data_IF_473973507461
#
_entry.id   IF_473973507461
#
_cell.length_a   1.000
_cell.length_b   1.000
_cell.length_c   1.000
_cell.angle_alpha   90.00
_cell.angle_beta   90.00
_cell.angle_gamma   90.00
#
_symmetry.space_group_name_H-M   'P 1'
#
loop_
_entity.id
_entity.type
_entity.pdbx_description
1 polymer ?
#
# COMPACT_ATOMS: atom_id res chain seq x y z
N UNK A 1 -20.02 -9.80 12.28
CA UNK A 1 -19.11 -9.48 12.73
C UNK A 1 -18.75 -8.00 11.27
N UNK A 2 -17.97 -6.99 11.98
CA UNK A 2 -18.22 -5.72 11.41
C UNK A 2 -16.81 -5.10 11.63
N UNK A 3 -15.93 -4.80 10.69
CA UNK A 3 -14.33 -4.59 11.40
C UNK A 3 -14.73 -2.85 10.66
N UNK A 4 -14.23 -1.52 11.75
CA UNK A 4 -14.10 -0.24 11.68
C UNK A 4 -13.46 0.00 12.41
N UNK A 5 -13.06 1.49 11.98
CA UNK A 5 -12.27 2.65 12.87
C UNK A 5 -12.51 2.96 14.23
N UNK A 6 -11.94 3.07 15.14
CA UNK A 6 -12.61 2.94 16.82
C UNK A 6 -12.98 4.43 16.92
N UNK A 7 -13.95 4.27 17.75
CA UNK A 7 -14.41 5.72 18.30
C UNK A 7 -14.56 5.93 19.70
N UNK A 8 -14.62 6.97 20.53
CA UNK A 8 -14.41 7.25 21.61
C UNK A 8 -15.97 6.06 22.77
N UNK A 9 -16.61 5.92 21.91
CA UNK A 9 -17.77 4.92 22.64
C UNK A 9 -17.60 3.74 22.71
N UNK A 10 -15.93 3.36 21.92
CA UNK A 10 -15.41 1.75 22.09
C UNK A 10 -14.42 1.48 23.32
N UNK A 11 -14.17 2.61 23.59
CA UNK A 11 -13.62 2.66 25.31
C UNK A 11 -14.15 1.59 25.89
N UNK A 12 -14.90 1.55 26.78
CA UNK A 12 -15.36 0.51 27.29
C UNK A 12 -15.25 -0.67 27.03
N UNK A 13 -15.55 -1.07 25.71
CA UNK A 13 -15.14 -2.59 25.22
C UNK A 13 -13.57 -2.60 25.00
N UNK A 14 -12.64 -1.94 24.59
CA UNK A 14 -11.61 -1.56 24.99
C UNK A 14 -10.87 -2.16 26.06
N UNK A 15 -11.15 -1.22 27.17
CA UNK A 15 -10.68 -1.50 28.37
C UNK A 15 -10.78 -2.62 29.07
N UNK A 16 -12.08 -3.20 28.95
CA UNK A 16 -12.56 -4.88 29.39
C UNK A 16 -11.83 -6.02 28.72
N UNK A 17 -11.33 -5.82 27.61
CA UNK A 17 -10.18 -6.52 26.84
C UNK A 17 -8.92 -6.09 27.59
N UNK A 18 -8.55 -5.34 27.44
CA UNK A 18 -6.91 -4.49 28.21
C UNK A 18 -7.26 -5.04 29.55
N UNK A 19 -7.81 -4.63 30.61
CA UNK A 19 -7.74 -4.59 31.76
C UNK A 19 -7.69 -6.37 31.98
N UNK A 20 -8.47 -7.16 31.14
CA UNK A 20 -7.87 -8.92 31.01
C UNK A 20 -6.81 -9.30 31.37
N UNK A 21 -5.95 -8.40 30.11
CA UNK A 21 -4.84 -8.77 29.41
C UNK A 21 -3.82 -8.20 31.06
N UNK A 22 -3.78 -6.77 31.52
CA UNK A 22 -3.27 -6.34 32.79
C UNK A 22 -3.24 -6.92 33.83
N UNK A 23 -4.68 -7.28 34.23
CA UNK A 23 -5.09 -8.28 35.61
C UNK A 23 -4.35 -9.90 35.82
N UNK A 24 -4.15 -10.73 34.33
CA UNK A 24 -4.29 -11.69 34.12
C UNK A 24 -3.04 -12.26 33.41
N UNK A 25 -2.45 -11.76 33.06
CA UNK A 25 -1.45 -12.27 32.03
C UNK A 25 -0.20 -10.78 32.01
N UNK A 26 0.76 -11.30 31.60
CA UNK A 26 1.68 -10.58 31.20
C UNK A 26 1.86 -10.62 30.08
N UNK A 27 1.42 -10.27 28.84
CA UNK A 27 1.45 -10.09 27.64
C UNK A 27 1.37 -8.57 27.71
N UNK A 28 0.93 -7.86 28.41
CA UNK A 28 0.99 -6.20 28.36
C UNK A 28 1.51 -6.09 29.96
N UNK A 29 2.74 -4.88 29.95
CA UNK A 29 3.65 -4.72 31.17
C UNK A 29 2.56 -3.97 32.43
N UNK A 30 1.57 -3.73 31.68
CA UNK A 30 0.74 -2.73 32.52
C UNK A 30 0.15 -3.24 34.08
N UNK A 31 0.46 -2.90 35.27
CA UNK A 31 0.42 -3.53 36.46
C UNK A 31 -1.20 -3.00 37.55
N UNK A 32 -1.28 -1.96 36.71
CA UNK A 32 -3.11 -1.60 37.29
C UNK A 32 -3.70 -1.25 36.18
N UNK A 33 -4.93 -1.73 36.63
CA UNK A 33 -6.17 -1.72 35.50
C UNK A 33 -6.13 -0.30 35.34
N UNK A 34 -6.69 0.06 33.54
CA UNK A 34 -7.07 1.30 33.29
C UNK A 34 -8.28 1.67 33.33
N UNK A 35 -8.84 3.05 33.67
CA UNK A 35 -10.24 3.42 33.73
C UNK A 35 -10.51 3.37 32.18
N UNK A 36 -12.02 3.67 32.00
CA UNK A 36 -12.34 3.87 31.25
C UNK A 36 -12.32 5.20 30.39
N UNK A 37 -11.72 6.05 30.93
CA UNK A 37 -11.81 7.71 30.84
C UNK A 37 -10.18 7.67 30.41
N UNK A 38 -9.45 6.96 30.84
CA UNK A 38 -8.11 6.84 30.48
C UNK A 38 -7.94 6.27 28.87
N UNK A 39 -8.69 4.98 28.82
CA UNK A 39 -8.93 4.17 27.13
C UNK A 39 -9.43 5.39 26.48
N UNK A 40 -10.18 6.07 26.81
CA UNK A 40 -10.65 7.42 25.81
C UNK A 40 -9.39 7.97 25.73
N UNK A 41 -9.04 8.82 26.59
CA UNK A 41 -7.91 9.72 25.77
C UNK A 41 -6.71 9.28 25.17
N UNK A 42 -6.53 7.74 25.67
CA UNK A 42 -5.54 6.76 24.57
C UNK A 42 -5.79 6.93 23.45
N UNK A 43 -7.42 6.57 23.32
CA UNK A 43 -7.83 6.24 21.86
C UNK A 43 -8.01 7.98 21.27
N UNK A 44 -8.19 8.93 22.12
CA UNK A 44 -8.51 10.12 21.55
C UNK A 44 -6.76 10.66 20.74
N UNK A 45 -5.83 10.21 21.47
CA UNK A 45 -4.20 10.43 21.28
C UNK A 45 -3.54 9.58 19.89
N UNK A 46 -4.31 8.31 19.49
CA UNK A 46 -3.81 7.89 18.33
C UNK A 46 -4.88 8.50 16.95
N UNK A 47 -6.18 8.86 17.71
CA UNK A 47 -6.98 9.22 16.19
C UNK A 47 -6.39 10.61 16.15
N UNK A 48 -5.90 11.20 16.99
CA UNK A 48 -5.72 12.80 16.68
C UNK A 48 -3.98 12.71 15.89
N UNK A 49 -3.45 11.66 16.42
CA UNK A 49 -2.29 11.67 15.32
C UNK A 49 -2.11 11.17 13.99
N UNK A 50 -3.37 11.10 13.83
CA UNK A 50 -3.54 10.07 12.08
C UNK A 50 -3.52 8.30 12.28
N UNK A 51 -2.91 7.70 13.41
CA UNK A 51 -2.73 6.59 13.63
C UNK A 51 -3.93 5.65 13.30
N UNK A 52 -3.84 4.72 12.16
CA UNK A 52 -5.08 3.28 12.26
C UNK A 52 -5.06 2.91 13.63
N UNK A 53 -6.10 2.77 13.75
CA UNK A 53 -6.87 2.02 15.17
C UNK A 53 -8.34 1.23 14.63
N UNK A 54 -8.48 0.21 14.80
CA UNK A 54 -9.58 -0.73 14.43
C UNK A 54 -9.95 -1.64 15.18
N UNK A 55 -11.73 -1.34 14.82
CA UNK A 55 -11.96 -2.43 16.55
C UNK A 55 -12.39 -4.08 15.83
N UNK A 56 -12.79 -4.92 15.89
CA UNK A 56 -13.93 -5.88 15.38
C UNK A 56 -14.99 -6.37 16.98
N UNK A 57 -16.20 -6.29 16.17
CA UNK A 57 -17.01 -5.95 16.66
C UNK A 57 -18.11 -7.47 16.13
N UNK A 58 -18.96 -8.03 17.39
CA UNK A 58 -19.34 -9.42 17.00
C UNK A 58 -20.83 -9.06 18.19
N UNK A 59 -21.77 -9.22 17.56
CA UNK A 59 -23.41 -9.08 18.24
C UNK A 59 -23.03 -8.10 18.82
N UNK A 60 -22.72 -6.57 18.78
CA UNK A 60 -22.38 -5.21 19.05
C UNK A 60 -21.60 -5.41 20.26
N UNK A 61 -20.55 -5.97 20.41
CA UNK A 61 -19.77 -5.99 21.40
C UNK A 61 -17.97 -6.25 20.67
N UNK A 62 -17.55 -5.42 21.37
CA UNK A 62 -15.99 -5.91 21.28
C UNK A 62 -15.36 -6.75 20.89
N UNK A 63 -14.73 -7.50 20.24
CA UNK A 63 -14.09 -8.59 20.15
C UNK A 63 -12.65 -8.81 19.90
N UNK A 64 -12.24 -7.81 19.65
CA UNK A 64 -10.57 -7.25 19.57
C UNK A 64 -10.51 -6.11 18.80
N UNK A 65 -9.19 -5.71 18.95
CA UNK A 65 -8.51 -4.44 18.33
C UNK A 65 -7.22 -4.81 17.86
N UNK A 66 -6.80 -3.81 16.94
CA UNK A 66 -5.24 -3.76 16.54
C UNK A 66 -5.23 -2.25 15.90
N UNK A 67 -3.83 -1.23 16.14
CA UNK A 67 -3.61 -0.34 15.98
C UNK A 67 -1.93 -0.24 15.67
N UNK A 68 -1.76 0.77 14.93
CA UNK A 68 -0.09 1.13 14.95
C UNK A 68 0.16 2.38 15.66
N UNK A 69 1.33 2.62 15.86
CA UNK A 69 1.89 3.79 16.11
C UNK A 69 3.21 4.14 15.58
N UNK A 70 4.13 4.93 16.39
CA UNK A 70 5.62 5.32 16.16
C UNK A 70 5.94 4.27 16.73
N UNK A 71 7.19 3.18 16.97
CA UNK A 71 8.12 2.81 17.18
C UNK A 71 9.44 3.25 18.37
N UNK A 72 9.40 4.84 17.89
CA UNK A 72 10.90 5.38 18.26
C UNK A 72 10.22 6.78 17.99
N UNK A 73 10.33 8.42 18.74
CA UNK A 73 10.35 9.25 18.75
C UNK A 73 11.41 9.69 18.00
N UNK A 74 12.21 9.56 17.63
CA UNK A 74 13.84 10.15 16.70
C UNK A 74 13.51 10.08 15.33
N UNK A 75 13.60 11.26 14.16
CA UNK A 75 12.74 11.04 13.11
C UNK A 75 13.75 10.03 12.40
N UNK A 76 14.59 9.50 12.42
CA UNK A 76 15.43 8.33 12.15
C UNK A 76 14.56 6.77 11.72
N UNK A 77 13.64 7.20 12.93
CA UNK A 77 12.68 5.92 12.43
C UNK A 77 11.45 5.90 12.23
N UNK A 78 10.65 7.38 11.66
CA UNK A 78 9.96 7.80 11.16
C UNK A 78 8.99 6.84 9.96
N UNK A 79 9.65 6.13 9.58
CA UNK A 79 9.12 5.12 8.69
C UNK A 79 9.00 3.86 9.13
N UNK A 80 9.01 3.79 10.55
CA UNK A 80 8.96 2.26 11.56
C UNK A 80 8.09 2.28 12.21
N UNK A 81 7.20 1.58 12.42
CA UNK A 81 5.78 1.59 13.32
C UNK A 81 5.79 0.55 14.43
N UNK A 82 5.41 0.37 14.96
CA UNK A 82 4.86 -0.67 16.06
C UNK A 82 3.34 -1.06 16.03
N UNK A 83 3.39 -2.63 15.82
CA UNK A 83 1.87 -2.88 15.83
C UNK A 83 1.48 -3.63 16.92
N UNK A 84 0.31 -3.39 17.34
CA UNK A 84 -0.81 -3.91 18.48
C UNK A 84 -1.69 -4.63 18.26
N UNK A 85 -2.07 -5.83 18.94
CA UNK A 85 -3.39 -5.96 18.61
C UNK A 85 -4.12 -7.01 19.83
N UNK A 86 -4.83 -7.12 20.49
CA UNK A 86 -5.64 -7.99 21.34
C UNK A 86 -7.16 -8.19 20.92
N UNK A 87 -7.01 -9.72 21.31
CA UNK A 87 -8.68 -10.10 21.55
C UNK A 87 -9.16 -10.62 22.67
N UNK A 88 -10.70 -10.43 22.51
CA UNK A 88 -11.35 -10.96 23.80
C UNK A 88 -10.43 -11.75 24.26
N UNK A 89 -11.04 -12.06 25.48
CA UNK A 89 -10.24 -13.71 26.45
C UNK A 89 -11.23 -15.03 25.91
N UNK A 90 -12.31 -14.80 25.18
CA UNK A 90 -13.31 -16.08 24.38
C UNK A 90 -13.35 -16.11 23.44
N UNK A 91 -12.85 -15.37 22.30
CA UNK A 91 -12.36 -14.65 21.24
C UNK A 91 -10.95 -15.14 20.00
N UNK A 92 -10.30 -15.95 20.86
CA UNK A 92 -8.92 -15.89 20.61
C UNK A 92 -8.72 -17.48 19.73
N UNK A 93 -8.03 -17.83 18.60
CA UNK A 93 -8.03 -19.25 18.19
C UNK A 93 -8.95 -19.27 17.08
N UNK A 94 -10.30 -18.08 16.77
CA UNK A 94 -11.68 -18.00 15.64
C UNK A 94 -11.06 -17.13 14.75
N UNK A 95 -9.17 -16.98 14.26
CA UNK A 95 -9.06 -16.11 13.42
C UNK A 95 -8.94 -14.19 13.47
N UNK A 96 -9.95 -14.36 14.37
CA UNK A 96 -10.21 -12.72 14.61
C UNK A 96 -8.75 -11.53 14.25
N UNK A 97 -7.43 -12.63 15.02
CA UNK A 97 -6.34 -11.65 14.70
C UNK A 97 -5.91 -11.48 12.98
N UNK A 98 -6.12 -12.51 12.52
CA UNK A 98 -5.52 -12.24 11.26
C UNK A 98 -6.23 -11.28 10.11
N UNK A 99 -7.83 -11.77 10.85
CA UNK A 99 -8.60 -10.57 10.23
C UNK A 99 -8.56 -9.21 10.32
N UNK A 100 -8.11 -8.49 11.83
CA UNK A 100 -7.81 -7.31 12.10
C UNK A 100 -6.16 -7.04 10.85
N UNK A 101 -5.49 -7.99 11.45
CA UNK A 101 -3.85 -7.97 10.61
C UNK A 101 -4.64 -7.52 9.24
N UNK A 102 -4.80 -8.30 7.95
CA UNK A 102 -5.12 -8.28 6.76
C UNK A 102 -6.03 -6.83 6.65
N UNK A 103 -6.88 -6.03 7.44
CA UNK A 103 -7.67 -5.22 7.62
C UNK A 103 -6.65 -3.50 7.80
N UNK A 104 -5.65 -3.75 8.78
CA UNK A 104 -4.58 -3.12 9.00
C UNK A 104 -3.57 -3.02 7.98
N UNK A 105 -3.21 -4.05 7.71
CA UNK A 105 -1.66 -3.99 6.19
C UNK A 105 -2.60 -3.54 5.07
N UNK A 106 -4.13 -3.23 4.91
CA UNK A 106 -4.21 -3.12 3.27
C UNK A 106 -3.74 -1.84 3.41
N UNK A 107 -4.22 -0.72 4.65
CA UNK A 107 -4.11 0.31 4.76
C UNK A 107 -2.83 0.73 4.94
N UNK A 108 -1.75 0.21 5.25
CA UNK A 108 -0.16 0.64 5.56
C UNK A 108 0.51 0.73 4.37
N UNK A 109 0.07 -0.28 3.38
CA UNK A 109 1.04 0.10 1.87
C UNK A 109 0.31 1.02 1.81
N UNK A 110 -0.51 1.99 1.75
CA UNK A 110 -0.76 2.83 1.05
C UNK A 110 0.39 4.68 1.71
N UNK A 111 1.15 4.16 2.83
CA UNK A 111 2.01 4.51 3.83
C UNK A 111 3.32 4.37 3.55
N UNK A 112 4.38 5.44 3.87
CA UNK A 112 5.70 5.54 4.26
C UNK A 112 6.39 4.61 5.14
N UNK A 113 5.64 3.41 4.94
CA UNK A 113 6.37 2.24 6.29
C UNK A 113 7.29 1.37 5.74
N UNK A 114 8.42 1.34 6.44
CA UNK A 114 9.60 0.61 5.69
C UNK A 114 9.44 -0.85 6.47
N UNK A 115 9.24 -0.53 8.07
CA UNK A 115 9.46 -1.83 8.70
C UNK A 115 8.34 -1.55 10.23
N UNK A 116 7.66 -2.57 10.25
CA UNK A 116 6.83 -3.06 11.54
C UNK A 116 7.37 -3.56 12.56
N UNK A 117 7.23 -2.98 13.63
CA UNK A 117 7.38 -4.05 14.83
C UNK A 117 6.44 -4.38 15.91
N UNK A 118 6.28 -5.93 16.13
CA UNK A 118 5.60 -6.22 17.33
C UNK A 118 6.10 -6.84 18.60
N UNK A 119 5.81 -6.34 19.19
CA UNK A 119 6.59 -6.33 20.89
C UNK A 119 5.78 -7.89 21.81
N UNK A 120 6.66 -9.29 21.86
CA UNK A 120 5.70 -10.06 22.31
C UNK A 120 5.79 -10.69 23.96
N UNK A 121 5.74 -10.50 24.88
CA UNK A 121 5.90 -11.33 25.73
C UNK A 121 6.02 -12.86 25.64
N UNK A 122 6.83 -13.43 26.11
CA UNK A 122 6.78 -15.23 26.11
C UNK A 122 6.95 -15.89 27.13
N UNK A 123 5.67 -16.83 27.07
CA UNK A 123 5.62 -18.07 25.90
C UNK A 123 4.45 -17.67 25.33
N UNK A 124 3.95 -17.13 24.01
CA UNK A 124 2.95 -16.62 23.54
C UNK A 124 3.22 -17.26 22.05
N UNK A 125 3.13 -18.87 22.27
CA UNK A 125 2.94 -19.26 20.66
C UNK A 125 1.92 -18.69 19.87
N UNK A 126 0.59 -18.30 20.28
CA UNK A 126 -0.45 -17.71 19.56
C UNK A 126 -0.20 -16.64 19.02
N UNK A 127 0.49 -15.84 19.37
CA UNK A 127 1.05 -14.30 18.96
C UNK A 127 1.84 -14.72 17.91
N UNK A 128 3.06 -15.16 18.45
CA UNK A 128 4.23 -15.84 17.43
C UNK A 128 3.66 -16.49 16.17
N UNK A 129 2.81 -17.76 16.41
CA UNK A 129 2.22 -17.77 14.60
C UNK A 129 1.36 -17.06 14.19
N UNK A 130 0.60 -16.01 14.85
CA UNK A 130 -0.03 -14.97 13.98
C UNK A 130 1.14 -14.32 13.28
N UNK A 131 2.24 -13.90 13.67
CA UNK A 131 3.25 -13.05 13.13
C UNK A 131 3.92 -13.42 12.21
N UNK A 132 4.68 -14.96 12.37
CA UNK A 132 5.23 -15.40 11.36
C UNK A 132 4.32 -16.00 10.43
N UNK A 133 2.79 -15.81 10.55
CA UNK A 133 1.81 -15.91 9.11
C UNK A 133 2.05 -15.10 8.39
N UNK A 134 2.45 -13.80 8.81
CA UNK A 134 2.49 -12.65 8.50
C UNK A 134 4.01 -11.92 8.27
N UNK A 135 4.57 -12.85 7.96
CA UNK A 135 5.98 -12.84 7.93
C UNK A 135 7.01 -12.16 8.13
N UNK A 136 6.63 -12.15 9.64
CA UNK A 136 7.12 -11.19 10.53
C UNK A 136 8.65 -12.20 10.98
N UNK A 137 9.66 -11.79 11.61
CA UNK A 137 10.84 -12.79 12.09
C UNK A 137 11.02 -12.09 13.01
N UNK A 138 11.78 -12.90 14.20
CA UNK A 138 12.09 -12.75 15.31
C UNK A 138 13.83 -11.53 14.96
N UNK A 139 13.35 -10.61 15.78
CA UNK A 139 14.26 -9.72 15.29
C UNK A 139 15.50 -9.46 16.41
N UNK A 140 14.54 -9.44 17.57
CA UNK A 140 15.36 -9.67 19.30
C UNK A 140 14.92 -10.36 20.12
N UNK A 141 15.69 -10.87 21.42
CA UNK A 141 15.49 -11.41 22.49
C UNK A 141 15.65 -10.57 23.73
N UNK A 142 15.20 -10.18 24.62
CA UNK A 142 15.80 -9.07 25.59
C UNK A 142 14.95 -10.31 26.84
N UNK A 143 16.29 -10.80 27.81
CA UNK A 143 15.89 -11.39 28.58
C UNK A 143 15.85 -10.37 30.26
N UNK A 144 14.66 -11.34 30.95
CA UNK A 144 14.49 -10.77 32.11
C UNK A 144 14.26 -8.89 32.18
N UNK A 145 13.41 -8.26 30.95
CA UNK A 145 13.39 -7.16 31.45
C UNK A 145 12.32 -6.07 31.50
N UNK A 146 11.41 -7.61 32.12
CA UNK A 146 10.10 -6.70 32.77
C UNK A 146 9.83 -7.40 34.09
N UNK A 147 9.32 -7.02 35.03
CA UNK A 147 9.01 -7.78 36.11
C UNK A 147 6.88 -7.75 36.26
N UNK A 148 6.44 -9.01 36.06
CA UNK A 148 5.27 -8.50 36.84
C UNK A 148 4.80 -10.46 36.89
N UNK A 149 3.92 -10.24 37.96
CA UNK A 149 3.34 -11.76 39.19
C UNK A 149 4.62 -12.71 39.37
N UNK A 150 5.66 -11.86 40.18
CA UNK A 150 6.51 -12.44 40.84
C UNK A 150 7.88 -13.66 39.93
N UNK A 151 7.64 -13.20 39.01
CA UNK A 151 8.59 -13.21 38.01
C UNK A 151 8.97 -12.60 37.01
N UNK A 152 9.91 -12.18 36.27
CA UNK A 152 10.42 -12.04 35.56
C UNK A 152 10.56 -12.01 34.26
N UNK A 153 10.00 -11.30 33.16
CA UNK A 153 9.30 -11.50 31.51
C UNK A 153 10.86 -11.19 31.21
N UNK A 154 10.41 -12.27 29.96
CA UNK A 154 11.36 -12.31 28.38
C UNK A 154 10.34 -11.45 27.57
N UNK A 155 11.16 -10.26 26.83
CA UNK A 155 10.60 -9.99 25.47
C UNK A 155 11.01 -9.86 24.36
N UNK A 156 10.41 -10.76 23.20
CA UNK A 156 10.57 -10.44 22.26
C UNK A 156 10.24 -9.50 20.99
N UNK A 157 11.07 -8.99 19.96
CA UNK A 157 10.71 -8.51 19.24
C UNK A 157 10.59 -8.98 17.73
N UNK A 158 9.42 -8.97 17.02
CA UNK A 158 9.24 -9.17 15.80
C UNK A 158 9.07 -8.54 14.89
N UNK A 159 9.79 -8.41 13.62
CA UNK A 159 9.76 -7.45 12.49
C UNK A 159 9.38 -8.04 11.17
N UNK A 160 8.41 -6.89 10.78
CA UNK A 160 8.10 -7.09 9.31
C UNK A 160 8.99 -5.92 8.73
N UNK A 161 9.71 -6.18 7.28
CA UNK A 161 10.22 -5.39 6.64
C UNK A 161 9.42 -5.48 5.57
N UNK A 162 8.45 -3.96 5.41
CA UNK A 162 7.97 -3.91 3.85
C UNK A 162 8.37 -3.96 2.87
N UNK A 163 8.42 -4.66 2.41
CA UNK A 163 9.24 -4.85 0.58
C UNK A 163 8.20 -4.05 -0.12
N UNK A 164 7.90 -2.85 -0.16
CA UNK A 164 7.54 -2.40 -1.40
C UNK A 164 8.55 -2.45 -2.55
N UNK A 165 8.20 -3.47 -2.96
CA UNK A 165 8.40 -3.53 -4.00
C UNK A 165 7.66 -3.02 -5.66
N UNK A 166 8.79 -1.65 -6.12
CA UNK A 166 7.44 -1.03 -7.09
C UNK A 166 6.95 -2.39 -7.87
N UNK A 167 5.71 -1.49 -8.02
CA UNK A 167 4.95 -2.12 -9.10
C UNK A 167 5.48 -2.20 -10.29
N UNK A 168 5.50 -3.08 -11.46
CA UNK A 168 5.62 -3.40 -12.72
C UNK A 168 4.51 -2.97 -13.19
N UNK A 169 4.32 -1.87 -14.15
CA UNK A 169 3.21 -1.40 -14.87
C UNK A 169 3.52 -1.14 -16.52
N UNK A 170 2.72 -1.89 -17.07
CA UNK A 170 3.01 -1.92 -18.60
C UNK A 170 1.80 -1.21 -19.39
N UNK A 171 2.50 -0.38 -20.12
CA UNK A 171 1.19 0.78 -20.88
C UNK A 171 1.34 0.45 -22.43
N UNK A 172 0.17 -0.18 -22.44
CA UNK A 172 -0.13 -0.09 -23.89
C UNK A 172 -0.45 0.73 -24.96
N UNK A 173 -0.06 0.78 -26.42
CA UNK A 173 -0.84 1.37 -27.28
C UNK A 173 -0.15 0.63 -28.80
N UNK A 174 -0.94 1.11 -29.84
CA UNK A 174 -0.93 0.40 -31.27
C UNK A 174 0.58 0.64 -31.62
N UNK A 175 0.94 1.59 -31.68
CA UNK A 175 2.21 2.26 -32.09
C UNK A 175 3.36 2.02 -31.37
N UNK A 176 3.24 2.52 -29.99
CA UNK A 176 3.99 2.70 -28.92
C UNK A 176 5.15 4.08 -29.21
N UNK A 177 4.21 4.98 -30.03
CA UNK A 177 5.09 6.22 -30.51
C UNK A 177 4.79 7.20 -29.59
N UNK A 178 3.75 7.40 -29.48
CA UNK A 178 3.34 8.79 -28.56
C UNK A 178 2.24 8.65 -27.26
N UNK A 179 1.05 8.21 -27.02
CA UNK A 179 0.03 8.28 -26.27
C UNK A 179 0.90 7.06 -24.69
N UNK A 180 1.15 5.94 -25.39
CA UNK A 180 1.75 5.43 -24.34
C UNK A 180 3.19 5.42 -23.68
N UNK A 181 4.19 6.20 -24.70
CA UNK A 181 5.64 7.46 -24.15
C UNK A 181 4.69 8.36 -23.24
N UNK A 182 3.98 9.06 -23.17
CA UNK A 182 3.81 10.41 -22.67
C UNK A 182 3.28 9.84 -21.11
N UNK A 183 2.90 8.72 -21.47
CA UNK A 183 1.78 8.07 -19.95
C UNK A 183 3.20 7.61 -19.02
N UNK A 184 3.90 6.77 -19.84
CA UNK A 184 5.12 6.51 -19.54
C UNK A 184 6.19 7.22 -18.35
N UNK A 185 6.52 8.26 -19.33
CA UNK A 185 7.13 9.51 -18.88
C UNK A 185 6.36 10.27 -17.66
N UNK A 186 5.38 10.39 -17.81
CA UNK A 186 4.26 10.71 -16.56
C UNK A 186 4.46 10.06 -15.29
N UNK A 187 4.10 8.99 -15.58
CA UNK A 187 4.48 8.09 -14.29
C UNK A 187 5.23 8.17 -13.67
N UNK A 188 6.44 7.62 -14.53
CA UNK A 188 7.88 7.64 -13.74
C UNK A 188 8.29 9.03 -12.84
N UNK A 189 7.71 10.35 -13.68
CA UNK A 189 7.98 11.43 -13.48
C UNK A 189 6.92 12.11 -11.86
N UNK A 190 5.91 11.15 -11.73
CA UNK A 190 5.72 10.96 -10.74
C UNK A 190 6.10 10.15 -9.27
N UNK A 191 6.51 9.43 -9.42
CA UNK A 191 7.26 8.51 -8.95
C UNK A 191 8.50 7.65 -9.29
N UNK A 192 9.96 7.99 -9.06
CA UNK A 192 10.57 7.41 -9.49
C UNK A 192 11.16 6.07 -9.46
N UNK A 193 10.43 5.47 -8.67
CA UNK A 193 10.27 3.98 -8.14
C UNK A 193 9.67 3.11 -9.23
N UNK A 194 8.79 3.73 -9.26
CA UNK A 194 8.05 2.96 -10.23
C UNK A 194 8.48 2.33 -11.54
N UNK A 195 8.25 0.91 -11.49
CA UNK A 195 8.54 -0.16 -12.51
C UNK A 195 8.07 0.27 -14.03
N UNK A 196 8.19 1.20 -15.23
CA UNK A 196 7.22 1.36 -15.75
C UNK A 196 7.76 0.73 -17.34
N UNK A 197 7.08 0.66 -18.16
CA UNK A 197 7.27 0.00 -19.52
C UNK A 197 5.99 0.35 -20.56
N UNK A 198 6.58 0.52 -21.42
CA UNK A 198 5.36 0.74 -22.29
C UNK A 198 6.15 0.04 -24.16
N UNK A 199 4.44 -0.65 -24.60
CA UNK A 199 4.74 -1.28 -25.62
C UNK A 199 4.02 -1.07 -26.60
N UNK A 200 4.03 -1.59 -28.08
CA UNK A 200 3.23 -1.50 -28.93
C UNK A 200 3.01 -2.79 -29.78
N UNK A 201 1.43 -2.67 -30.14
CA UNK A 201 1.12 -4.44 -30.62
C UNK A 201 1.39 -4.43 -32.23
N UNK A 202 1.77 -2.89 -32.93
CA UNK A 202 2.48 -2.54 -34.03
C UNK A 202 3.43 -1.86 -33.58
N UNK A 203 4.16 -2.25 -32.75
CA UNK A 203 5.59 -1.15 -32.95
C UNK A 203 6.21 -0.57 -33.81
N UNK A 204 6.18 0.55 -34.17
CA UNK A 204 6.74 1.92 -34.81
C UNK A 204 8.01 1.70 -35.25
N UNK A 205 8.95 1.37 -34.54
CA UNK A 205 10.15 1.60 -34.10
C UNK A 205 11.03 2.83 -33.59
N UNK A 206 10.28 3.54 -33.57
CA UNK A 206 9.94 5.07 -33.13
C UNK A 206 9.55 5.84 -32.35
N UNK A 207 9.79 6.55 -31.31
CA UNK A 207 9.00 7.63 -30.49
C UNK A 207 8.68 8.65 -31.31
N UNK A 208 7.21 9.60 -31.57
CA UNK A 208 7.17 10.64 -32.47
C UNK A 208 7.72 11.90 -31.36
N UNK A 209 8.36 12.49 -32.38
CA UNK A 209 9.36 13.48 -32.13
C UNK A 209 8.49 14.52 -31.28
N UNK A 210 7.37 15.16 -32.26
CA UNK A 210 5.95 16.04 -31.79
C UNK A 210 5.47 15.35 -30.18
N UNK A 211 6.28 14.12 -29.61
CA UNK A 211 5.39 13.79 -28.48
C UNK A 211 6.15 14.06 -27.77
N UNK A 212 7.96 13.97 -27.82
CA UNK A 212 9.15 14.30 -27.16
C UNK A 212 9.01 15.62 -27.15
N UNK A 213 8.65 16.31 -27.85
CA UNK A 213 8.52 18.11 -27.98
C UNK A 213 7.87 18.56 -26.60
N UNK A 214 6.25 18.24 -26.85
CA UNK A 214 5.16 18.81 -25.72
C UNK A 214 5.78 18.01 -24.29
N UNK A 215 6.07 16.85 -24.33
CA UNK A 215 6.75 16.44 -22.97
C UNK A 215 7.68 16.83 -22.44
N UNK A 216 8.55 17.62 -23.19
CA UNK A 216 10.29 18.42 -22.58
C UNK A 216 9.34 19.76 -22.26
N UNK A 217 8.37 20.48 -22.89
CA UNK A 217 7.11 21.48 -22.47
C UNK A 217 7.03 21.54 -21.19
N UNK A 218 6.43 20.11 -20.62
CA UNK A 218 5.72 19.74 -19.42
C UNK A 218 6.94 19.65 -18.48
N UNK A 219 8.35 20.06 -18.59
CA UNK A 219 9.35 19.16 -17.79
C UNK A 219 9.19 17.62 -17.84
N UNK A 220 9.28 17.12 -18.38
CA UNK A 220 9.82 15.51 -18.51
C UNK A 220 10.56 15.02 -19.79
N UNK A 221 11.25 14.59 -19.88
CA UNK A 221 12.00 14.13 -20.79
C UNK A 221 12.25 12.63 -21.42
N UNK A 222 11.23 12.47 -22.77
CA UNK A 222 11.45 10.89 -23.01
C UNK A 222 11.94 10.97 -23.86
N UNK A 223 13.06 11.46 -24.49
CA UNK A 223 13.87 11.54 -26.03
C UNK A 223 14.75 10.26 -25.72
N UNK A 224 15.21 9.58 -24.58
CA UNK A 224 15.33 8.47 -24.19
C UNK A 224 14.80 7.06 -24.80
N UNK A 225 13.68 7.26 -24.44
CA UNK A 225 12.27 5.73 -24.64
C UNK A 225 12.82 5.22 -26.17
N UNK A 226 12.03 4.51 -26.28
CA UNK A 226 12.45 3.76 -27.67
C UNK A 226 11.00 3.03 -27.75
N UNK A 227 10.71 2.44 -28.87
CA UNK A 227 9.01 1.96 -29.52
C UNK A 227 9.07 0.56 -29.15
N UNK A 228 9.19 0.05 -28.41
CA UNK A 228 9.04 -1.69 -28.12
C UNK A 228 8.10 -2.68 -28.73
N UNK A 229 8.47 -3.54 -28.79
CA UNK A 229 7.29 -4.76 -29.24
C UNK A 229 6.87 -5.48 -28.13
N UNK A 230 5.00 -4.98 -28.21
CA UNK A 230 4.75 -6.40 -26.92
C UNK A 230 5.38 -7.62 -27.04
N UNK A 231 5.58 -8.36 -27.60
CA UNK A 231 6.18 -9.57 -27.65
C UNK A 231 7.11 -10.01 -27.06
N UNK A 232 8.09 -8.45 -26.33
CA UNK A 232 9.10 -8.74 -25.34
C UNK A 232 8.85 -8.33 -23.85
N UNK A 233 7.48 -8.65 -23.55
CA UNK A 233 6.74 -8.49 -22.47
C UNK A 233 5.66 -9.93 -21.60
N UNK A 234 5.04 -10.63 -23.14
CA UNK A 234 3.91 -11.28 -23.02
C UNK A 234 4.21 -12.62 -21.96
N UNK A 235 5.99 -12.70 -21.52
CA UNK A 235 6.06 -13.63 -20.85
C UNK A 235 6.14 -13.04 -19.12
N UNK A 236 6.30 -11.94 -19.17
CA UNK A 236 6.42 -11.55 -17.55
C UNK A 236 5.12 -10.87 -17.00
N UNK A 237 5.37 -11.65 -15.37
CA UNK A 237 4.14 -11.32 -14.71
C UNK A 237 4.21 -9.39 -14.35
N UNK A 238 2.71 -8.63 -14.66
CA UNK A 238 2.41 -7.48 -14.27
C UNK A 238 1.52 -7.21 -13.29
N UNK A 239 1.96 -6.05 -12.49
CA UNK A 239 1.44 -5.72 -11.36
C UNK A 239 -0.28 -4.75 -11.92
N UNK A 240 0.32 -4.40 -13.32
CA UNK A 240 -0.86 -3.29 -13.98
C UNK A 240 -0.38 -3.56 -15.33
N UNK A 241 -1.32 -3.84 -16.33
CA UNK A 241 -1.57 -3.31 -17.63
C UNK A 241 -2.36 -2.70 -18.25
N UNK A 242 -2.18 -1.56 -18.84
CA UNK A 242 -3.31 -0.69 -19.20
C UNK A 242 -2.96 -0.17 -20.64
N UNK A 243 -4.14 -0.22 -21.34
CA UNK A 243 -4.30 0.22 -22.33
C UNK A 243 -4.62 1.41 -23.11
N UNK A 244 -3.91 2.77 -23.93
CA UNK A 244 -4.38 3.67 -24.18
C UNK A 244 -4.98 4.11 -25.21
N UNK A 245 -5.20 3.27 -26.13
CA UNK A 245 -5.96 3.13 -27.51
C UNK A 245 -6.48 2.00 -27.44
N UNK A 246 -8.20 2.33 -28.11
CA UNK A 246 -8.95 1.05 -28.37
C UNK A 246 -8.31 0.13 -29.10
N UNK A 247 -7.54 0.42 -30.46
CA UNK A 247 -6.77 -1.06 -30.75
C UNK A 247 -6.01 -1.48 -30.07
N UNK A 248 -5.07 -0.93 -29.20
CA UNK A 248 -4.82 -2.19 -28.21
C UNK A 248 -5.62 -2.34 -27.34
N UNK A 249 -6.64 -2.09 -26.88
CA UNK A 249 -7.36 -2.57 -25.92
C UNK A 249 -8.56 -4.08 -26.84
N UNK A 250 -8.84 -3.26 -27.94
CA UNK A 250 -9.24 -4.81 -28.25
C UNK A 250 -8.12 -5.60 -29.28
N UNK A 251 -7.04 -5.50 -29.59
CA UNK A 251 -6.24 -6.83 -29.87
C UNK A 251 -4.69 -6.94 -28.65
N UNK A 252 -5.64 -7.25 -27.19
CA UNK A 252 -4.69 -7.03 -26.15
C UNK A 252 -4.42 -8.19 -26.74
N UNK A 253 -3.44 -8.72 -25.98
CA UNK A 253 -2.94 -10.04 -26.62
C UNK A 253 -3.54 -10.66 -24.89
N UNK A 254 -3.29 -12.13 -25.12
CA UNK A 254 -2.92 -13.06 -23.83
C UNK A 254 -1.60 -13.62 -23.39
N UNK A 255 -0.99 -12.97 -21.87
CA UNK A 255 -0.09 -12.92 -21.17
C UNK A 255 0.24 -14.34 -20.66
N UNK A 256 1.03 -14.75 -21.16
CA UNK A 256 1.85 -16.08 -20.77
C UNK A 256 2.06 -15.71 -18.88
N UNK A 257 2.65 -14.75 -18.40
CA UNK A 257 2.49 -14.20 -17.14
C UNK A 257 0.99 -13.66 -16.48
N UNK A 258 1.30 -13.70 -15.17
CA UNK A 258 0.24 -13.17 -14.36
C UNK A 258 0.08 -11.53 -14.37
N UNK A 259 -0.95 -11.15 -14.70
CA UNK A 259 -1.62 -9.94 -14.84
C UNK A 259 -2.74 -9.45 -13.38
N UNK A 260 -2.48 -8.77 -12.97
CA UNK A 260 -3.14 -8.28 -11.38
C UNK A 260 -4.12 -7.64 -11.45
N UNK A 261 -4.31 -6.56 -12.42
CA UNK A 261 -4.88 -5.51 -12.94
C UNK A 261 -4.74 -5.31 -14.48
N UNK A 262 -6.26 -5.49 -15.18
CA UNK A 262 -5.86 -4.92 -16.49
C UNK A 262 -6.92 -3.97 -16.20
N UNK A 263 -6.64 -2.73 -17.18
CA UNK A 263 -6.66 -1.42 -17.08
C UNK A 263 -7.49 -0.80 -18.58
N UNK A 264 -8.18 -0.11 -19.16
CA UNK A 264 -8.48 0.66 -20.32
C UNK A 264 -8.39 2.62 -19.78
N UNK A 265 -7.51 2.91 -20.43
CA UNK A 265 -8.20 4.37 -20.39
C UNK A 265 -7.14 4.83 -21.75
N UNK A 266 -8.99 4.90 -22.56
CA UNK A 266 -8.79 5.62 -24.08
C UNK A 266 -8.24 7.20 -23.84
N UNK A 267 -7.50 7.56 -25.03
CA UNK A 267 -7.36 9.14 -26.03
C UNK A 267 -7.41 8.98 -27.01
N UNK A 268 -7.48 10.17 -27.67
CA UNK A 268 -7.52 10.18 -29.14
C UNK A 268 -5.96 10.11 -29.41
N UNK A 269 -5.88 9.99 -31.01
CA UNK A 269 -4.71 9.95 -31.18
C UNK A 269 -4.46 11.11 -32.28
N UNK A 270 -3.65 11.87 -31.41
CA UNK A 270 -2.62 13.42 -31.81
C UNK A 270 -2.17 13.05 -33.20
N UNK A 271 -1.76 12.30 -33.24
CA UNK A 271 -1.17 12.38 -34.93
C UNK A 271 -1.76 11.72 -36.23
N UNK A 272 -2.91 11.98 -35.91
CA UNK A 272 -4.16 11.56 -36.87
C UNK A 272 -4.49 13.43 -37.16
N UNK A 273 -4.39 14.44 -36.56
CA UNK A 273 -4.44 15.82 -36.42
C UNK A 273 -3.79 16.12 -37.58
N UNK A 274 -4.85 17.32 -38.86
CA UNK A 274 -4.68 17.56 -39.63
C UNK A 274 -4.83 18.79 -39.62
N UNK A 275 -4.41 19.92 -40.05
CA UNK A 275 -4.20 21.51 -40.05
C UNK A 275 -3.16 22.13 -40.20
N UNK A 276 -3.44 23.63 -39.33
CA UNK A 276 -1.98 24.04 -39.61
C UNK A 276 -1.41 23.69 -38.68
N UNK A 277 0.04 23.81 -38.27
CA UNK A 277 1.13 23.63 -37.36
C UNK A 277 0.52 23.43 -36.03
N UNK A 278 -0.06 25.08 -35.91
CA UNK A 278 -0.58 25.44 -34.81
C UNK A 278 -1.58 24.50 -33.85
N UNK A 279 -2.51 23.84 -34.45
CA UNK A 279 -3.60 22.76 -34.12
C UNK A 279 -2.71 21.96 -33.89
N UNK A 280 -2.16 20.92 -34.83
CA UNK A 280 -1.62 19.70 -34.48
C UNK A 280 -0.82 19.78 -33.20
N UNK A 281 -0.27 20.89 -32.83
CA UNK A 281 0.20 21.18 -31.76
C UNK A 281 -0.31 21.34 -30.46
N UNK A 282 -1.28 22.00 -31.16
CA UNK A 282 -2.30 22.32 -29.72
C UNK A 282 -3.18 21.00 -29.32
N UNK A 283 -3.29 19.61 -30.25
CA UNK A 283 -4.03 18.70 -30.16
C UNK A 283 -3.09 17.58 -29.14
N UNK A 284 -1.56 17.74 -29.66
CA UNK A 284 -0.50 17.12 -29.25
C UNK A 284 -0.66 17.35 -27.50
N UNK A 285 -0.32 19.01 -27.22
CA UNK A 285 -0.68 19.41 -26.55
C UNK A 285 -2.30 18.83 -25.38
N UNK A 286 -3.09 18.59 -26.01
CA UNK A 286 -4.41 18.79 -25.07
C UNK A 286 -4.57 17.10 -24.76
N UNK A 287 -3.82 16.15 -25.83
CA UNK A 287 -3.88 14.74 -25.69
C UNK A 287 -2.99 14.54 -24.33
N UNK A 288 -1.57 15.12 -24.26
CA UNK A 288 -0.61 15.06 -23.29
C UNK A 288 -1.39 15.21 -21.85
N UNK A 289 -2.03 16.24 -22.03
CA UNK A 289 -2.66 16.87 -20.47
C UNK A 289 -3.94 16.16 -19.95
N UNK A 290 -4.88 15.56 -20.72
CA UNK A 290 -5.35 14.43 -20.47
C UNK A 290 -4.85 13.09 -20.17
N UNK A 291 -3.36 12.95 -20.62
CA UNK A 291 -3.03 11.44 -20.37
C UNK A 291 -2.66 11.69 -18.82
N UNK A 292 -1.90 13.12 -18.41
CA UNK A 292 -0.99 13.73 -17.64
C UNK A 292 -2.12 13.68 -16.01
N UNK A 293 -3.42 14.28 -16.49
CA UNK A 293 -4.26 14.33 -15.85
C UNK A 293 -5.09 12.85 -14.87
N UNK A 294 -5.74 12.09 -16.50
CA UNK A 294 -5.76 10.55 -16.03
C UNK A 294 -5.23 9.34 -15.36
N UNK A 295 -3.80 9.74 -15.23
CA UNK A 295 -2.32 9.13 -14.77
C UNK A 295 -2.10 9.00 -13.18
N UNK A 296 -2.43 10.58 -13.31
CA UNK A 296 -2.27 11.06 -12.22
C UNK A 296 -3.57 10.58 -11.27
N UNK A 297 -4.55 10.70 -11.57
CA UNK A 297 -5.63 10.40 -10.98
C UNK A 297 -5.95 8.79 -10.16
N UNK A 298 -5.19 7.55 -11.30
CA UNK A 298 -4.44 6.75 -11.37
C UNK A 298 -3.46 6.44 -9.99
N UNK A 299 -2.51 6.83 -10.40
CA UNK A 299 -1.34 6.78 -9.61
C UNK A 299 -1.72 7.17 -7.94
N UNK A 300 -2.87 7.98 -8.13
CA UNK A 300 -3.28 8.89 -6.57
C UNK A 300 -4.04 7.61 -5.65
N UNK A 301 -4.67 7.18 -6.92
CA UNK A 301 -6.06 6.00 -6.37
C UNK A 301 -5.99 4.82 -5.96
N UNK A 302 -5.10 4.07 -7.17
CA UNK A 302 -4.78 3.04 -7.49
C UNK A 302 -3.01 2.53 -6.85
N UNK A 303 -2.02 3.22 -7.24
CA UNK A 303 -0.49 2.58 -7.11
C UNK A 303 -0.23 3.18 -6.41
N UNK A 304 -0.10 4.34 -5.88
CA UNK A 304 0.68 5.02 -4.68
C UNK A 304 0.33 4.20 -3.43
N UNK A 305 1.71 3.86 -2.60
CA UNK A 305 1.42 3.26 -1.46
C UNK A 305 1.45 1.57 -1.76
N UNK A 306 2.33 0.73 -3.18
CA UNK A 306 1.95 -0.11 -3.62
C UNK A 306 1.15 -1.21 -2.84
N UNK A 307 0.32 -1.80 -3.51
CA UNK A 307 -0.72 -2.74 -2.83
C UNK A 307 -0.15 -4.25 -3.17
#
# INVERSE_FOLDING_TARGET
MIIRTVTLDDAKGICDIYNYYVENTAVTFETVAVSESEMQQRIKGFLDAGFPYYVVEINGKIAGYCYLHNWNNRCAYSSTKEVTIYLGKHQKGKGLGTILYQHLFKEIYKDDIHALIAGICISNESSVHLHEKFGFKQASHMKEIGWKFDQWRDVEHWQLIIKQIPPKILILCTGNSCRSQMAHGFLQSFDPKLLVYSAGTKASGEVNPKAIEVMQDAGVDISHHTSDSIGQYIGDDWDYVITVCGGANESCPTFSGNVKNRLHIGFDDPSEATGTPEYVQSEYIRVRDEIKKAFYELYTNKIKGYE
#
